data_IF_548238892496
#
_entry.id   IF_548238892496
#
_cell.length_a   1.000
_cell.length_b   1.000
_cell.length_c   1.000
_cell.angle_alpha   90.00
_cell.angle_beta   90.00
_cell.angle_gamma   90.00
#
_symmetry.space_group_name_H-M   'P 1'
#
loop_
_entity.id
_entity.type
_entity.pdbx_description
1 polymer ?
#
# COMPACT_ATOMS: atom_id res chain seq x y z
N UNK A 1 39.92 -36.91 68.75
CA UNK A 1 39.93 -35.60 67.96
C UNK A 1 39.55 -36.41 66.75
N UNK A 2 38.27 -35.80 66.25
CA UNK A 2 38.03 -36.20 64.69
C UNK A 2 37.54 -34.69 64.43
N UNK A 3 38.00 -33.95 63.59
CA UNK A 3 37.91 -32.86 62.86
C UNK A 3 37.00 -33.16 61.59
N UNK A 4 35.82 -32.52 61.54
CA UNK A 4 34.84 -33.01 60.29
C UNK A 4 34.45 -31.64 59.92
N UNK A 5 34.97 -31.32 59.13
CA UNK A 5 34.76 -30.08 57.63
C UNK A 5 33.57 -30.17 57.27
N UNK A 6 32.56 -29.67 57.15
CA UNK A 6 31.66 -28.90 56.48
C UNK A 6 32.12 -28.41 55.55
N UNK A 7 32.41 -28.80 54.35
CA UNK A 7 32.31 -27.81 53.44
C UNK A 7 30.83 -27.10 52.89
N UNK A 8 30.33 -25.74 53.02
CA UNK A 8 29.24 -25.34 52.60
C UNK A 8 29.72 -24.71 51.49
N UNK A 9 28.83 -25.70 50.31
CA UNK A 9 28.52 -25.50 49.04
C UNK A 9 28.08 -24.28 48.97
N UNK A 10 28.85 -22.99 48.17
CA UNK A 10 28.31 -21.99 47.84
C UNK A 10 27.13 -22.11 46.76
N UNK A 11 25.86 -21.88 47.38
CA UNK A 11 24.98 -22.42 46.42
C UNK A 11 24.50 -20.33 46.53
N UNK A 12 24.62 -20.06 45.19
CA UNK A 12 24.02 -18.54 44.62
C UNK A 12 22.51 -18.27 45.33
N UNK A 13 22.21 -17.79 46.33
CA UNK A 13 20.85 -17.69 46.50
C UNK A 13 19.83 -17.42 45.40
N UNK A 14 19.16 -18.44 45.20
CA UNK A 14 17.95 -18.51 44.64
C UNK A 14 17.36 -16.93 44.41
N UNK A 15 17.45 -15.91 44.85
CA UNK A 15 17.16 -14.33 44.69
C UNK A 15 17.23 -13.52 44.30
N UNK A 16 19.32 -13.98 43.54
CA UNK A 16 19.70 -13.01 42.48
C UNK A 16 19.08 -13.34 41.11
N UNK A 17 19.04 -14.91 41.02
CA UNK A 17 18.52 -15.20 39.83
C UNK A 17 17.31 -15.28 39.32
N UNK A 18 16.78 -14.80 40.63
CA UNK A 18 14.96 -14.07 39.88
C UNK A 18 15.27 -12.98 40.12
N UNK A 19 15.83 -12.22 40.28
CA UNK A 19 16.40 -10.23 39.92
C UNK A 19 16.75 -10.50 38.43
N UNK A 20 17.64 -11.31 37.74
CA UNK A 20 17.95 -10.91 36.79
C UNK A 20 17.01 -11.39 35.69
N UNK A 21 16.13 -12.54 35.92
CA UNK A 21 15.25 -12.86 35.04
C UNK A 21 13.92 -11.80 34.72
N UNK A 22 13.55 -10.85 35.85
CA UNK A 22 12.78 -9.83 35.69
C UNK A 22 13.19 -8.51 34.84
N UNK A 23 14.52 -8.47 35.27
CA UNK A 23 15.43 -7.59 34.74
C UNK A 23 15.19 -7.53 33.34
N UNK A 24 15.55 -9.08 32.28
CA UNK A 24 15.60 -9.32 31.12
C UNK A 24 14.65 -9.63 30.59
N UNK A 25 13.09 -9.95 31.41
CA UNK A 25 11.60 -9.75 30.67
C UNK A 25 11.52 -8.05 30.64
N UNK A 26 11.44 -7.52 31.54
CA UNK A 26 11.38 -5.98 31.34
C UNK A 26 12.42 -5.14 30.03
N UNK A 27 13.41 -5.75 30.05
CA UNK A 27 14.26 -5.06 29.07
C UNK A 27 13.57 -5.45 27.76
N UNK A 28 13.29 -6.82 27.48
CA UNK A 28 12.34 -7.23 26.20
C UNK A 28 11.46 -6.89 26.15
N UNK A 29 10.53 -6.53 27.31
CA UNK A 29 8.98 -5.88 26.91
C UNK A 29 9.03 -4.57 26.47
N UNK A 30 10.12 -4.07 27.04
CA UNK A 30 9.96 -2.66 26.74
C UNK A 30 11.28 -2.33 25.22
N UNK A 31 11.44 -3.07 24.94
CA UNK A 31 12.10 -3.17 23.31
C UNK A 31 11.18 -3.56 22.43
N UNK A 32 10.15 -4.47 22.97
CA UNK A 32 9.52 -4.94 21.99
C UNK A 32 8.35 -3.35 22.10
N UNK A 33 8.14 -3.05 22.93
CA UNK A 33 6.78 -1.78 23.29
C UNK A 33 7.71 -0.95 21.54
N UNK A 34 8.85 -0.26 22.36
CA UNK A 34 9.21 0.43 21.66
C UNK A 34 9.35 0.27 19.70
N UNK A 35 9.78 -0.84 19.61
CA UNK A 35 9.52 -1.73 18.03
C UNK A 35 8.09 -1.40 17.74
N UNK A 36 7.32 -1.76 18.23
CA UNK A 36 6.03 -2.14 17.97
C UNK A 36 5.46 0.00 17.65
N UNK A 37 5.36 0.36 18.51
CA UNK A 37 5.47 2.00 18.45
C UNK A 37 6.27 2.93 17.39
N UNK A 38 7.54 2.41 17.37
CA UNK A 38 8.59 2.90 16.29
C UNK A 38 7.74 2.34 14.87
N UNK A 39 7.62 1.32 15.10
CA UNK A 39 7.01 0.57 13.44
C UNK A 39 5.40 1.22 13.31
N UNK A 40 4.90 1.14 14.02
CA UNK A 40 3.33 2.00 13.87
C UNK A 40 3.61 3.61 13.39
N UNK A 41 4.58 4.16 13.84
CA UNK A 41 4.65 5.76 13.29
C UNK A 41 5.56 5.92 12.47
N UNK A 42 6.78 4.72 11.62
CA UNK A 42 7.51 4.90 10.95
C UNK A 42 6.93 3.75 9.60
N UNK A 43 5.53 3.23 9.67
CA UNK A 43 4.99 2.51 8.64
C UNK A 43 4.37 3.67 7.80
N UNK A 44 4.77 3.42 6.22
CA UNK A 44 4.29 4.28 5.32
C UNK A 44 2.95 4.37 5.16
N UNK A 45 2.38 5.75 5.14
CA UNK A 45 0.96 5.64 5.05
C UNK A 45 0.41 5.06 3.85
N UNK A 46 -0.49 4.11 4.00
CA UNK A 46 -1.52 3.13 2.67
C UNK A 46 -3.03 4.08 2.31
N UNK A 47 -2.92 4.28 1.39
CA UNK A 47 -4.45 5.16 1.07
C UNK A 47 -5.11 4.63 -0.02
N UNK A 48 -6.20 4.35 0.42
CA UNK A 48 -6.81 3.29 -0.98
C UNK A 48 -7.66 4.98 -1.65
N UNK A 49 -7.60 3.84 -3.02
CA UNK A 49 -8.14 5.29 -4.29
C UNK A 49 -8.88 4.26 -5.00
N UNK A 50 -9.74 4.80 -5.84
CA UNK A 50 -11.12 4.43 -5.97
C UNK A 50 -12.07 4.97 -6.66
N UNK A 51 -11.93 5.09 -8.39
CA UNK A 51 -12.64 5.56 -9.08
C UNK A 51 -14.18 5.54 -9.17
N UNK A 52 -15.02 3.86 -8.50
CA UNK A 52 -15.98 4.08 -8.09
C UNK A 52 -16.39 4.95 -7.07
N UNK A 53 -15.90 6.23 -6.65
CA UNK A 53 -16.37 7.20 -5.76
C UNK A 53 -16.65 8.24 -6.71
N UNK A 54 -17.14 8.47 -8.04
CA UNK A 54 -17.10 9.10 -8.81
C UNK A 54 -18.72 8.84 -9.35
N UNK A 55 -19.49 10.38 -9.15
CA UNK A 55 -20.85 10.21 -9.72
C UNK A 55 -21.21 9.34 -10.60
N UNK A 56 -20.73 8.68 -11.67
CA UNK A 56 -21.07 8.03 -12.77
C UNK A 56 -20.11 6.97 -13.61
N UNK A 57 -20.28 6.13 -12.94
CA UNK A 57 -19.13 4.63 -13.94
C UNK A 57 -19.01 4.76 -15.37
N UNK A 58 -18.66 5.19 -16.13
CA UNK A 58 -18.52 4.57 -17.69
C UNK A 58 -18.92 3.59 -17.82
N UNK A 59 -20.00 3.06 -18.53
CA UNK A 59 -20.31 2.12 -19.11
C UNK A 59 -19.88 0.86 -18.33
N UNK A 60 -19.34 0.68 -17.11
CA UNK A 60 -19.27 -0.53 -16.46
C UNK A 60 -17.76 -0.29 -16.28
N UNK A 61 -16.67 0.29 -16.39
CA UNK A 61 -15.68 0.66 -16.26
C UNK A 61 -15.18 1.19 -14.73
N UNK A 62 -14.62 0.37 -14.10
CA UNK A 62 -13.65 0.73 -12.53
C UNK A 62 -12.38 0.50 -12.37
N UNK A 63 -11.46 1.18 -11.65
CA UNK A 63 -9.94 1.24 -11.35
C UNK A 63 -10.30 1.76 -9.68
N UNK A 64 -9.90 0.72 -9.13
CA UNK A 64 -9.16 0.79 -7.49
C UNK A 64 -7.85 0.49 -7.40
N UNK A 65 -7.47 0.31 -6.47
CA UNK A 65 -6.25 0.49 -5.41
C UNK A 65 -5.46 0.91 -4.27
N UNK A 66 -4.10 1.24 -4.27
CA UNK A 66 -3.54 1.90 -3.10
C UNK A 66 -2.20 2.70 -3.87
N UNK A 67 -2.44 3.89 -2.82
CA UNK A 67 -1.27 4.66 -3.26
C UNK A 67 -0.40 4.74 -1.85
N UNK A 68 0.81 4.59 -2.14
CA UNK A 68 1.71 4.83 -0.81
C UNK A 68 2.84 5.70 -1.19
N UNK A 69 2.85 6.42 0.00
CA UNK A 69 4.18 7.54 -0.06
C UNK A 69 5.16 6.49 0.33
N UNK A 70 6.27 6.64 -0.76
CA UNK A 70 7.81 6.14 -0.40
C UNK A 70 8.59 7.11 -0.47
N UNK A 71 8.46 8.73 -0.02
CA UNK A 71 9.59 9.44 0.49
C UNK A 71 9.13 10.43 -0.72
N UNK A 72 9.82 10.63 -1.61
CA UNK A 72 9.75 11.25 -2.59
C UNK A 72 8.57 11.42 -4.26
N UNK A 73 8.43 9.65 -3.67
CA UNK A 73 7.61 9.16 -4.54
C UNK A 73 6.23 9.08 -3.91
N UNK A 74 4.94 8.55 -5.23
CA UNK A 74 4.23 8.00 -4.68
C UNK A 74 3.74 6.69 -5.68
N UNK A 75 3.96 5.26 -4.76
CA UNK A 75 3.48 4.50 -5.49
C UNK A 75 2.05 4.31 -5.49
N UNK A 76 1.82 3.98 -6.91
CA UNK A 76 0.13 3.98 -7.58
C UNK A 76 0.04 2.36 -7.77
N UNK A 77 -0.75 1.60 -7.02
CA UNK A 77 -0.93 0.32 -7.54
C UNK A 77 -2.81 0.06 -7.95
N UNK A 78 -2.52 -0.47 -8.53
CA UNK A 78 -4.55 -1.03 -8.76
C UNK A 78 -4.54 -1.78 -9.43
N UNK A 79 -6.41 -1.88 -9.82
CA UNK A 79 -6.48 -3.01 -10.96
C UNK A 79 -7.48 -2.36 -11.53
N UNK A 80 -7.45 -1.87 -13.19
CA UNK A 80 -7.99 -1.72 -14.45
C UNK A 80 -9.07 -2.60 -13.96
N UNK A 81 -10.37 -2.32 -14.43
CA UNK A 81 -11.86 -3.46 -14.56
C UNK A 81 -12.62 -2.90 -15.70
N UNK A 82 -12.60 -3.81 -16.97
CA UNK A 82 -14.02 -3.86 -17.44
C UNK A 82 -15.08 -4.27 -17.27
N UNK A 83 -16.22 -3.94 -16.79
CA UNK A 83 -17.19 -4.94 -16.80
C UNK A 83 -18.68 -4.85 -17.72
N UNK A 84 -18.33 -3.54 -18.66
CA UNK A 84 -18.99 -3.67 -19.89
C UNK A 84 -19.51 -4.82 -20.98
N UNK A 85 -20.64 -5.01 -21.57
CA UNK A 85 -20.64 -5.85 -22.14
C UNK A 85 -21.16 -5.23 -24.16
N UNK A 86 -19.58 -4.39 -23.92
CA UNK A 86 -19.56 -3.69 -25.56
C UNK A 86 -18.01 -4.30 -25.74
N UNK A 87 -17.86 -4.08 -27.09
CA UNK A 87 -16.82 -4.97 -27.99
C UNK A 87 -15.70 -3.99 -27.28
N UNK A 88 -15.25 -3.00 -26.41
CA UNK A 88 -14.19 -2.01 -25.76
C UNK A 88 -13.35 -2.45 -25.11
N UNK A 89 -13.03 -1.36 -24.66
CA UNK A 89 -11.50 -1.97 -23.59
C UNK A 89 -11.93 -0.66 -22.66
N UNK A 90 -11.26 -0.76 -21.84
CA UNK A 90 -11.18 0.47 -20.07
C UNK A 90 -10.20 1.06 -20.71
N UNK A 91 -9.76 1.82 -20.87
CA UNK A 91 -8.38 2.84 -21.12
C UNK A 91 -8.23 3.56 -19.68
N UNK A 92 -6.95 3.52 -18.37
CA UNK A 92 -7.05 4.64 -17.84
C UNK A 92 -6.25 5.55 -17.95
N UNK A 93 -6.53 6.84 -17.85
CA UNK A 93 -5.11 7.81 -18.15
C UNK A 93 -5.41 8.42 -16.59
N UNK A 94 -3.56 8.74 -16.19
CA UNK A 94 -3.40 9.35 -15.15
C UNK A 94 -2.67 10.58 -15.49
N UNK A 95 -3.06 11.28 -14.81
CA UNK A 95 -2.72 12.55 -14.72
C UNK A 95 -2.19 13.43 -13.95
N UNK A 96 -0.76 14.16 -14.38
CA UNK A 96 -0.03 14.18 -13.32
C UNK A 96 0.07 15.87 -12.91
N UNK A 97 -0.10 16.70 -12.62
CA UNK A 97 -0.48 18.17 -12.81
C UNK A 97 -1.30 18.50 -13.68
N UNK A 98 -2.89 17.96 -14.03
CA UNK A 98 -3.30 18.04 -14.90
C UNK A 98 -2.83 17.59 -16.86
N UNK A 99 -1.83 17.21 -16.60
CA UNK A 99 -0.96 16.45 -17.96
C UNK A 99 -1.13 15.17 -17.70
N UNK A 100 -1.47 14.42 -19.06
CA UNK A 100 -1.53 13.27 -19.32
C UNK A 100 -0.33 12.81 -19.49
N UNK A 101 -0.20 11.74 -18.64
CA UNK A 101 1.02 11.10 -17.85
C UNK A 101 1.26 10.33 -19.20
N UNK A 102 2.54 9.89 -19.33
CA UNK A 102 2.94 9.17 -20.51
C UNK A 102 2.36 7.81 -20.78
N UNK A 103 2.35 7.35 -19.55
CA UNK A 103 1.99 6.04 -19.79
C UNK A 103 0.06 5.59 -19.61
N UNK A 104 -0.88 4.71 -20.12
CA UNK A 104 -1.71 4.78 -20.26
C UNK A 104 -2.11 3.26 -19.86
N UNK A 105 -3.31 3.07 -18.99
CA UNK A 105 -3.60 1.27 -18.84
C UNK A 105 -4.93 1.05 -19.52
N UNK A 106 -4.61 0.07 -20.68
CA UNK A 106 -5.33 -0.53 -21.24
C UNK A 106 -5.56 -2.19 -21.05
N UNK A 107 -6.86 -2.48 -21.17
CA UNK A 107 -7.56 -3.80 -20.87
C UNK A 107 -7.67 -4.60 -22.23
N UNK A 108 -7.77 -5.80 -22.63
CA UNK A 108 -7.76 -6.42 -23.88
C UNK A 108 -8.94 -6.20 -24.08
N UNK A 109 -10.07 -6.19 -23.90
CA UNK A 109 -11.38 -6.02 -23.80
C UNK A 109 -12.08 -5.81 -22.93
N UNK A 110 -13.62 -5.87 -23.34
CA UNK A 110 -14.81 -6.33 -22.32
C UNK A 110 -14.74 -7.68 -21.03
N UNK A 111 -15.13 -7.26 -20.04
CA UNK A 111 -14.43 -8.37 -19.22
C UNK A 111 -12.85 -8.61 -18.80
N UNK A 112 -12.53 -7.80 -19.04
CA UNK A 112 -10.82 -8.12 -19.00
C UNK A 112 -10.74 -6.94 -17.78
N UNK A 113 -9.27 -7.57 -16.69
CA UNK A 113 -8.84 -6.61 -16.31
C UNK A 113 -7.32 -6.30 -16.54
N UNK A 114 -6.94 -5.21 -15.99
CA UNK A 114 -5.03 -5.13 -16.44
C UNK A 114 -4.75 -4.33 -14.67
N UNK A 115 -3.70 -4.75 -14.37
CA UNK A 115 -2.94 -4.33 -13.19
C UNK A 115 -1.93 -3.12 -13.41
N UNK A 116 -2.23 -1.99 -12.69
CA UNK A 116 -1.71 -0.82 -12.53
C UNK A 116 -0.36 -0.78 -11.67
N UNK A 117 0.36 -0.42 -12.34
CA UNK A 117 2.12 -0.32 -11.32
C UNK A 117 2.91 0.64 -11.44
N UNK A 118 2.69 1.89 -10.83
CA UNK A 118 3.09 3.07 -11.43
C UNK A 118 3.95 3.65 -10.11
N UNK A 119 4.98 4.70 -10.43
CA UNK A 119 6.20 5.56 -9.38
C UNK A 119 5.51 6.82 -10.04
N UNK A 120 4.99 7.98 -9.15
CA UNK A 120 4.53 8.54 -9.42
C UNK A 120 5.50 9.96 -8.57
N UNK A 121 5.52 11.24 -8.77
CA UNK A 121 6.09 12.03 -8.05
C UNK A 121 5.35 12.63 -6.66
N UNK A 122 5.81 12.89 -5.54
CA UNK A 122 4.77 13.09 -4.11
C UNK A 122 4.49 14.43 -4.44
N UNK A 123 5.13 15.55 -5.06
CA UNK A 123 5.23 17.03 -5.23
C UNK A 123 4.23 17.33 -6.52
N UNK A 124 3.39 16.12 -6.60
CA UNK A 124 2.38 16.56 -8.15
C UNK A 124 0.79 15.94 -8.01
N UNK A 125 -0.22 16.82 -8.19
CA UNK A 125 -1.36 16.66 -7.83
C UNK A 125 -1.50 14.84 -8.75
N UNK A 126 -2.27 14.15 -8.42
CA UNK A 126 -2.88 12.94 -9.15
C UNK A 126 -3.81 12.68 -9.16
N UNK A 127 -3.88 12.51 -10.82
CA UNK A 127 -5.69 12.77 -11.14
C UNK A 127 -5.98 11.17 -12.23
N UNK A 128 -7.26 10.51 -12.07
CA UNK A 128 -7.10 9.34 -12.82
C UNK A 128 -8.72 9.54 -13.50
N UNK A 129 -8.67 9.24 -14.96
CA UNK A 129 -9.47 9.65 -16.05
C UNK A 129 -9.64 8.18 -16.55
N UNK A 130 -11.18 7.59 -16.50
CA UNK A 130 -11.39 6.47 -17.09
C UNK A 130 -12.25 6.52 -19.01
N UNK A 131 -11.29 5.89 -19.54
CA UNK A 131 -12.54 5.92 -20.17
C UNK A 131 -12.80 5.09 -21.48
N UNK A 132 -13.61 4.71 -22.30
CA UNK A 132 -13.78 3.55 -22.96
C UNK A 132 -13.13 3.73 -24.42
N UNK A 133 -12.56 2.74 -24.99
CA UNK A 133 -11.89 3.09 -26.51
C UNK A 133 -11.99 1.76 -27.03
N UNK A 134 -11.41 1.43 -28.43
CA UNK A 134 -11.43 0.48 -28.88
C UNK A 134 -10.27 -0.56 -28.62
N UNK A 135 -10.35 -1.71 -28.05
CA UNK A 135 -9.59 -2.63 -27.84
C UNK A 135 -8.17 -2.59 -28.03
N UNK A 136 -7.75 -2.47 -29.56
CA UNK A 136 -6.49 -2.00 -29.88
C UNK A 136 -6.24 -0.71 -30.53
N UNK A 137 -6.96 0.26 -30.26
CA UNK A 137 -6.26 1.86 -30.19
C UNK A 137 -6.91 2.61 -29.54
N UNK A 138 -6.25 3.37 -28.84
CA UNK A 138 -6.55 4.16 -27.46
C UNK A 138 -7.26 4.88 -27.86
N UNK A 139 -6.98 5.73 -29.00
CA UNK A 139 -7.25 7.38 -29.57
C UNK A 139 -9.00 7.07 -30.11
N UNK A 140 -9.17 5.55 -30.78
CA UNK A 140 -10.25 5.46 -31.70
C UNK A 140 -11.80 4.92 -30.85
N UNK A 141 -12.35 5.93 -30.70
CA UNK A 141 -13.98 5.80 -29.87
C UNK A 141 -13.77 6.16 -28.94
N UNK A 142 -12.90 7.16 -28.21
CA UNK A 142 -12.61 7.52 -27.18
C UNK A 142 -13.92 8.26 -26.65
N UNK A 143 -14.28 7.70 -25.31
CA UNK A 143 -15.24 8.34 -24.22
C UNK A 143 -14.85 8.43 -23.07
N UNK A 144 -14.53 9.49 -22.45
CA UNK A 144 -13.86 9.70 -20.90
C UNK A 144 -14.91 10.02 -20.05
N UNK A 145 -14.97 10.07 -18.62
CA UNK A 145 -15.12 10.99 -17.70
C UNK A 145 -14.69 12.38 -16.99
N UNK A 146 -14.82 12.61 -16.42
CA UNK A 146 -14.08 13.97 -15.68
C UNK A 146 -13.06 13.21 -14.91
N UNK A 147 -12.17 14.10 -14.58
CA UNK A 147 -10.56 13.75 -14.23
C UNK A 147 -11.34 13.21 -12.55
N UNK A 148 -11.07 12.23 -12.03
CA UNK A 148 -11.00 12.24 -10.56
C UNK A 148 -9.60 12.51 -9.47
N UNK A 149 -9.58 13.44 -8.84
CA UNK A 149 -8.02 13.36 -7.69
C UNK A 149 -7.94 12.50 -7.07
N UNK A 150 -7.09 12.00 -7.08
CA UNK A 150 -6.91 10.58 -5.78
C UNK A 150 -5.42 10.63 -4.91
N UNK A 151 -4.52 11.45 -5.41
CA UNK A 151 -3.41 11.99 -4.89
C UNK A 151 -2.74 13.37 -4.83
N UNK A 152 -2.71 14.36 -3.68
CA UNK A 152 -3.12 15.43 -3.14
C UNK A 152 -3.80 16.00 -4.15
#
# INVERSE_FOLDING_TARGET
>A
MVDDRIQQSDRPSRKVLTGIAIAACGGVIALLVEYLVLQVWLAPEVKPWGSNAAQEAVGGVSADGELKDIGEQVKMTGTLTDRANDNKAALLIILVNDKEYRRVVLTKGAHESTGIDELLSDTASIAVRECLTHPTDETRDRRCRDPLTIWP
#
